data_IF_457189239405
#
_entry.id   IF_457189239405
#
_cell.length_a   1.000
_cell.length_b   1.000
_cell.length_c   1.000
_cell.angle_alpha   90.00
_cell.angle_beta   90.00
_cell.angle_gamma   90.00
#
_symmetry.space_group_name_H-M   'P 1'
#
loop_
_entity.id
_entity.type
_entity.pdbx_description
1 polymer ?
#
# COMPACT_ATOMS: atom_id res chain seq x y z
N UNK A 1 -8.34 0.17 12.68
CA UNK A 1 -9.18 1.53 12.21
C UNK A 1 -8.14 2.85 12.14
N UNK A 2 -7.98 3.29 10.96
CA UNK A 2 -7.52 4.26 10.64
C UNK A 2 -7.43 5.55 11.02
N UNK A 3 -7.22 6.53 12.13
CA UNK A 3 -7.37 7.47 12.30
C UNK A 3 -6.16 8.65 11.69
N UNK A 4 -6.89 10.22 11.64
CA UNK A 4 -6.18 10.78 11.52
C UNK A 4 -4.42 10.53 12.29
N UNK A 5 -4.49 10.54 13.34
CA UNK A 5 -3.66 10.29 14.83
C UNK A 5 -3.27 9.11 14.60
N UNK A 6 -3.31 7.96 14.13
CA UNK A 6 -3.10 6.70 15.09
C UNK A 6 -3.55 5.38 13.64
N UNK A 7 -2.75 4.75 13.43
CA UNK A 7 -2.96 3.59 12.41
C UNK A 7 -2.28 3.42 11.26
N UNK A 8 -2.37 2.42 10.28
CA UNK A 8 -0.99 1.89 9.34
C UNK A 8 -1.94 1.71 8.42
N UNK A 9 -1.09 1.76 7.52
CA UNK A 9 -1.46 1.31 5.91
C UNK A 9 -0.32 0.22 5.20
N UNK A 10 -1.29 -0.87 4.97
CA UNK A 10 -0.10 -2.37 4.43
C UNK A 10 0.23 -1.35 2.99
N UNK A 11 1.16 -1.73 2.58
CA UNK A 11 1.86 -2.04 1.39
C UNK A 11 2.77 -2.96 1.09
N UNK A 12 2.44 -2.78 -0.53
CA UNK A 12 2.92 -4.40 -1.05
C UNK A 12 4.18 -3.85 -2.25
N UNK A 13 4.75 -4.12 -3.21
CA UNK A 13 5.66 -3.70 -4.06
C UNK A 13 5.80 -4.85 -4.75
N UNK A 14 5.51 -4.97 -6.01
CA UNK A 14 5.93 -6.46 -6.70
C UNK A 14 5.93 -5.99 -8.28
N UNK A 15 6.39 -7.05 -8.89
CA UNK A 15 6.60 -6.86 -10.25
C UNK A 15 5.62 -7.53 -11.05
N UNK A 16 4.89 -6.94 -12.10
CA UNK A 16 3.81 -7.77 -12.95
C UNK A 16 4.53 -7.58 -14.24
N UNK A 17 4.34 -8.46 -15.05
CA UNK A 17 5.20 -8.70 -16.55
C UNK A 17 6.64 -7.91 -16.21
N UNK A 18 6.98 -6.57 -16.85
CA UNK A 18 8.09 -5.57 -16.99
C UNK A 18 7.77 -4.48 -16.15
N UNK A 19 7.03 -4.42 -15.19
CA UNK A 19 6.44 -3.16 -14.63
C UNK A 19 6.40 -3.39 -12.74
N UNK A 20 7.14 -2.67 -12.36
CA UNK A 20 6.92 -2.82 -10.68
C UNK A 20 5.91 -2.21 -9.91
N UNK A 21 4.87 -2.67 -9.79
CA UNK A 21 3.76 -1.95 -9.08
C UNK A 21 3.92 -1.76 -7.17
N UNK A 22 3.10 -0.80 -7.19
CA UNK A 22 3.51 -0.34 -5.66
C UNK A 22 1.99 0.01 -5.22
N UNK A 23 1.60 -0.77 -4.02
CA UNK A 23 0.14 -0.55 -3.41
C UNK A 23 -0.22 -0.42 -2.15
N UNK A 24 -0.63 1.34 -2.03
CA UNK A 24 -1.28 1.37 -0.45
C UNK A 24 -2.92 0.82 -0.13
N UNK A 25 -3.30 -0.08 0.36
CA UNK A 25 -4.45 -0.86 0.17
C UNK A 25 -5.34 -0.39 0.87
N UNK A 26 -5.05 0.51 2.16
CA UNK A 26 -5.91 1.29 2.59
C UNK A 26 -6.59 2.41 2.22
N UNK A 27 -5.88 3.11 1.35
CA UNK A 27 -5.93 4.35 0.54
C UNK A 27 -5.88 4.49 -0.91
N UNK A 28 -6.33 3.12 -1.34
CA UNK A 28 -6.53 2.79 -2.87
C UNK A 28 -5.07 3.56 -3.65
N UNK A 29 -3.96 3.55 -3.30
CA UNK A 29 -2.86 4.65 -4.05
C UNK A 29 -2.35 3.19 -4.70
N UNK A 30 -2.41 3.39 -5.82
CA UNK A 30 -1.30 2.19 -7.22
C UNK A 30 -0.39 3.12 -7.70
N UNK A 31 1.08 2.95 -7.85
CA UNK A 31 2.19 3.36 -8.14
C UNK A 31 3.07 2.53 -9.11
N UNK A 32 3.46 2.94 -10.74
CA UNK A 32 3.95 1.77 -11.23
C UNK A 32 4.91 2.69 -11.36
N UNK A 33 6.22 2.10 -12.39
CA UNK A 33 7.56 2.43 -12.73
C UNK A 33 8.79 1.14 -13.41
N UNK A 34 9.44 1.60 -13.35
CA UNK A 34 10.48 0.37 -14.06
C UNK A 34 12.11 0.22 -12.84
N UNK A 35 11.58 0.69 -11.76
CA UNK A 35 12.70 0.68 -10.71
C UNK A 35 12.00 0.34 -9.43
N UNK A 36 11.79 -0.71 -9.12
CA UNK A 36 11.34 -0.88 -7.47
C UNK A 36 11.74 -0.27 -6.61
N UNK A 37 12.50 0.43 -6.61
CA UNK A 37 13.30 1.48 -5.16
C UNK A 37 12.50 3.11 -5.58
N UNK A 38 12.27 3.19 -7.09
CA UNK A 38 11.87 4.48 -7.32
C UNK A 38 9.91 4.16 -6.76
N UNK A 39 9.60 2.94 -7.81
CA UNK A 39 8.11 2.43 -6.56
C UNK A 39 7.90 3.19 -5.28
N UNK A 40 8.99 2.74 -4.74
CA UNK A 40 8.86 2.67 -3.17
C UNK A 40 9.09 4.01 -2.68
N UNK A 41 9.94 5.12 -3.35
CA UNK A 41 9.66 6.32 -2.78
C UNK A 41 8.38 7.07 -3.44
N UNK A 42 8.21 6.50 -4.67
CA UNK A 42 7.00 7.66 -4.87
C UNK A 42 5.72 6.81 -4.20
N UNK A 43 5.86 5.87 -3.88
CA UNK A 43 4.71 5.86 -3.00
C UNK A 43 4.37 5.88 -1.63
N UNK A 44 5.45 6.28 -1.27
CA UNK A 44 5.83 6.95 -0.01
C UNK A 44 5.42 8.33 0.10
N UNK A 45 5.98 9.07 -1.01
CA UNK A 45 5.46 10.15 -1.12
C UNK A 45 3.90 10.51 -0.96
N UNK A 46 3.41 9.40 -1.70
CA UNK A 46 2.02 9.58 -1.96
C UNK A 46 1.40 9.29 -1.18
N UNK A 47 1.59 8.03 -0.17
CA UNK A 47 1.35 7.98 1.10
C UNK A 47 1.27 9.35 1.89
N UNK A 48 2.27 9.77 2.24
CA UNK A 48 2.36 11.18 3.10
C UNK A 48 1.68 12.30 2.77
N UNK A 49 1.63 12.92 1.35
CA UNK A 49 0.76 13.43 0.65
C UNK A 49 -1.08 13.07 1.01
N UNK A 50 -1.07 12.18 1.36
CA UNK A 50 -2.55 11.50 1.06
C UNK A 50 -3.07 11.67 2.40
N UNK A 51 -1.79 11.32 3.25
CA UNK A 51 -1.87 11.83 4.67
C UNK A 51 -2.61 13.27 5.26
N UNK A 52 -1.52 14.17 4.67
CA UNK A 52 -1.21 15.96 5.09
C UNK A 52 -2.58 16.19 4.64
N UNK A 53 -2.99 15.69 3.39
CA UNK A 53 -3.94 16.24 2.61
C UNK A 53 -5.28 15.99 3.16
N UNK A 54 -5.38 14.77 3.68
CA UNK A 54 -6.39 13.76 4.67
C UNK A 54 -6.84 15.14 5.85
N UNK A 55 -5.69 15.56 6.51
CA UNK A 55 -5.93 16.34 7.80
C UNK A 55 -6.21 17.10 7.90
N UNK A 56 -5.46 18.06 6.51
CA UNK A 56 -5.82 19.55 6.29
C UNK A 56 -7.13 19.41 5.83
N UNK A 57 -7.85 18.87 5.00
CA UNK A 57 -8.93 19.13 4.50
C UNK A 57 -10.13 18.79 5.69
N UNK A 58 -9.84 18.10 6.69
CA UNK A 58 -10.58 17.88 7.68
C UNK A 58 -11.62 16.43 7.07
N UNK A 59 -11.12 15.75 6.06
CA UNK A 59 -12.39 14.81 5.43
C UNK A 59 -12.41 13.52 6.62
N UNK A 60 -13.75 12.99 6.38
CA UNK A 60 -13.78 12.09 7.31
C UNK A 60 -12.81 10.73 7.32
N UNK A 61 -12.50 10.26 8.50
CA UNK A 61 -11.85 8.88 8.11
C UNK A 61 -11.83 7.68 7.72
N UNK A 62 -12.69 7.58 6.45
CA UNK A 62 -13.25 6.82 5.86
C UNK A 62 -12.94 6.54 5.03
N UNK A 63 -11.80 7.55 4.68
CA UNK A 63 -10.75 7.52 3.48
C UNK A 63 -9.76 7.11 3.62
N UNK A 64 -9.47 6.61 4.58
CA UNK A 64 -7.93 6.58 5.14
C UNK A 64 -8.13 5.20 5.49
N UNK A 65 -9.39 4.46 5.53
CA UNK A 65 -9.67 2.90 5.61
C UNK A 65 -10.58 2.42 4.67
N UNK A 66 -10.43 2.43 3.27
CA UNK A 66 -10.65 2.48 2.05
C UNK A 66 -10.72 0.83 1.79
N UNK A 67 -11.24 -0.19 0.72
CA UNK A 67 -11.58 -1.18 0.59
C UNK A 67 -10.77 -1.17 -0.69
N UNK A 68 -9.77 -2.27 -0.63
CA UNK A 68 -8.59 -2.19 -1.57
C UNK A 68 -9.36 -3.06 -2.76
N UNK A 69 -8.44 -3.49 -3.97
CA UNK A 69 -9.17 -4.52 -5.00
C UNK A 69 -8.45 -5.96 -4.25
N UNK A 70 -9.55 -6.57 -4.42
CA UNK A 70 -9.70 -8.17 -4.16
C UNK A 70 -8.18 -8.73 -4.26
N UNK A 71 -7.67 -8.25 -5.49
CA UNK A 71 -6.42 -8.96 -6.07
C UNK A 71 -5.11 -8.73 -4.85
N UNK A 72 -5.17 -7.68 -4.66
CA UNK A 72 -4.27 -7.14 -3.62
C UNK A 72 -4.31 -7.60 -2.02
N UNK A 73 -5.59 -7.38 -1.81
CA UNK A 73 -5.81 -8.69 -0.66
C UNK A 73 -5.42 -9.66 -0.19
N UNK A 74 -5.66 -10.75 -1.82
CA UNK A 74 -5.29 -11.71 -1.69
C UNK A 74 -3.55 -12.11 -1.68
N UNK A 75 -2.86 -11.16 -2.44
CA UNK A 75 -1.55 -11.16 -2.51
C UNK A 75 -1.28 -10.88 -1.17
N UNK A 76 -1.94 -10.06 0.03
CA UNK A 76 -1.27 -9.56 1.13
C UNK A 76 -1.31 -10.88 2.18
N UNK A 77 -2.33 -11.30 1.92
CA UNK A 77 -2.98 -12.39 2.87
C UNK A 77 -1.98 -13.76 2.48
N UNK A 78 -1.58 -13.67 1.52
CA UNK A 78 -0.65 -14.88 0.90
C UNK A 78 0.81 -14.54 1.35
N UNK A 79 1.24 -13.45 1.18
CA UNK A 79 2.46 -13.00 1.96
C UNK A 79 2.47 -12.86 3.21
N UNK A 80 1.39 -12.69 4.44
CA UNK A 80 1.47 -12.99 5.59
C UNK A 80 1.34 -14.47 6.10
N UNK A 81 1.32 -15.40 4.88
CA UNK A 81 0.70 -17.10 5.51
C UNK A 81 1.53 -17.97 6.22
N UNK A 82 0.96 -18.54 7.41
CA UNK A 82 2.01 -19.09 8.31
C UNK A 82 3.17 -19.97 7.04
N UNK A 83 1.96 -20.48 6.20
CA UNK A 83 2.98 -21.70 4.95
C UNK A 83 2.72 -20.94 3.98
N UNK A 84 4.34 -20.86 3.58
CA UNK A 84 4.75 -20.20 2.09
C UNK A 84 3.83 -20.90 0.64
N UNK A 85 3.01 -19.53 0.43
CA UNK A 85 2.05 -19.69 -0.88
C UNK A 85 2.87 -19.00 -2.07
N UNK A 86 2.91 -19.53 -2.86
CA UNK A 86 3.50 -19.48 -4.42
C UNK A 86 2.95 -18.52 -4.62
N UNK A 87 3.30 -17.52 -4.74
CA UNK A 87 2.89 -16.04 -5.41
C UNK A 87 3.38 -15.78 -6.71
N UNK A 88 2.23 -15.31 -8.04
CA UNK A 88 2.45 -15.42 -9.42
C UNK A 88 3.48 -14.21 -9.54
N UNK A 89 3.73 -13.70 -8.71
CA UNK A 89 4.15 -12.03 -8.81
C UNK A 89 6.08 -12.20 -8.20
N UNK A 90 6.95 -11.27 -8.55
CA UNK A 90 8.22 -11.07 -7.69
C UNK A 90 7.96 -10.01 -6.77
N UNK A 91 7.86 -10.03 -5.60
CA UNK A 91 7.89 -9.38 -4.41
C UNK A 91 9.16 -9.05 -3.98
N UNK A 92 9.10 -7.51 -3.83
CA UNK A 92 10.29 -6.95 -4.01
C UNK A 92 10.01 -6.50 -2.08
N UNK A 93 8.88 -5.87 -1.77
CA UNK A 93 9.13 -5.35 -0.09
C UNK A 93 7.61 -5.44 0.13
N UNK A 94 7.21 -5.79 1.65
CA UNK A 94 5.60 -5.64 1.96
C UNK A 94 5.69 -5.06 3.06
N UNK A 95 4.96 -4.80 4.09
CA UNK A 95 4.48 -4.71 5.11
C UNK A 95 3.82 -3.37 5.65
N UNK A 96 3.33 -3.10 7.15
CA UNK A 96 2.70 -1.96 7.71
C UNK A 96 3.73 -0.94 7.69
N UNK A 97 2.97 -0.02 7.44
CA UNK A 97 3.52 2.08 7.40
C UNK A 97 2.72 2.28 8.44
N UNK A 98 3.24 2.85 9.55
CA UNK A 98 2.50 3.35 10.36
C UNK A 98 2.00 4.78 10.21
N UNK A 99 1.16 5.64 10.48
CA UNK A 99 0.57 6.97 10.33
C UNK A 99 0.87 7.18 11.65
N UNK A 100 1.35 8.13 11.63
CA UNK A 100 1.65 9.14 12.96
C UNK A 100 1.46 10.58 12.89
#
# INVERSE_FOLDING_TARGET
MNTYQKGSVRTIIFKDGDVWVGVALEFNIVETGDDPREVFLMLDEAIRGYIISAKKSKIRPSILNQVSDKEYEVLWKNLNSPKPVKSPYQIYSFGERVIS
#
